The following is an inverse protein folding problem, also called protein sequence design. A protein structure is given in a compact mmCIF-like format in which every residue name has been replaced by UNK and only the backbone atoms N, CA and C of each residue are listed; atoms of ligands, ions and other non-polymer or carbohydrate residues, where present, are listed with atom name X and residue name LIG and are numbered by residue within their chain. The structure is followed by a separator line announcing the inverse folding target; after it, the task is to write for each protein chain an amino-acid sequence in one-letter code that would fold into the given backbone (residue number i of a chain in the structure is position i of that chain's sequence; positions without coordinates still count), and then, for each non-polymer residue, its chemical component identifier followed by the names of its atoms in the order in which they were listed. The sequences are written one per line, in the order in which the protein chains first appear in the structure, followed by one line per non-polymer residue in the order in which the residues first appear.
data_IF_431501695325
#
_entry.id   IF_431501695325
#
_cell.length_a   1.000
_cell.length_b   1.000
_cell.length_c   1.000
_cell.angle_alpha   90.00
_cell.angle_beta   90.00
_cell.angle_gamma   90.00
#
_symmetry.space_group_name_H-M   'P 1'
#
loop_
_entity.id
_entity.type
_entity.pdbx_description
1 polymer ?
#
# COMPACT_ATOMS: atom_id res chain seq x y z
N UNK A 1 9.12 -17.44 -11.33
CA UNK A 1 8.54 -17.33 -10.67
C UNK A 1 7.72 -18.03 -9.60
N UNK A 2 7.88 -18.40 -8.41
CA UNK A 2 7.59 -19.07 -7.69
C UNK A 2 6.55 -18.41 -6.38
N UNK A 3 5.44 -18.53 -7.04
CA UNK A 3 4.10 -17.88 -6.44
C UNK A 3 3.66 -18.19 -5.04
N UNK A 4 3.40 -18.06 -4.58
CA UNK A 4 2.48 -18.59 -3.32
C UNK A 4 1.39 -19.25 -4.22
N UNK A 5 1.65 -21.03 -3.16
CA UNK A 5 0.13 -21.83 -4.29
C UNK A 5 -0.86 -21.88 -3.18
N UNK A 6 -1.15 -20.77 -2.17
CA UNK A 6 -2.01 -20.64 -1.38
C UNK A 6 -1.66 -19.48 -0.20
N UNK A 7 -3.03 -19.63 0.68
CA UNK A 7 -3.34 -18.02 1.56
C UNK A 7 -2.69 -18.77 2.82
N UNK A 8 -2.63 -20.02 2.99
CA UNK A 8 -2.04 -20.49 3.81
C UNK A 8 -0.08 -20.46 4.46
N UNK A 9 0.09 -20.68 2.76
CA UNK A 9 1.68 -20.69 2.87
C UNK A 9 2.56 -19.38 2.53
N UNK A 10 1.24 -18.19 1.93
CA UNK A 10 1.70 -16.90 2.66
C UNK A 10 2.06 -16.31 3.71
N UNK A 11 0.80 -16.73 4.82
CA UNK A 11 0.74 -16.35 6.35
C UNK A 11 1.49 -16.93 7.14
N UNK A 12 2.03 -18.04 6.62
CA UNK A 12 3.07 -19.11 7.61
C UNK A 12 4.32 -18.33 7.22
N UNK A 13 4.76 -18.27 5.54
CA UNK A 13 6.07 -17.76 5.61
C UNK A 13 6.00 -15.77 6.38
N UNK A 14 4.80 -15.49 6.25
CA UNK A 14 4.99 -13.62 6.74
C UNK A 14 4.98 -14.03 8.28
N UNK A 15 4.47 -15.02 9.31
CA UNK A 15 4.55 -15.43 10.44
C UNK A 15 5.92 -15.68 10.73
N UNK A 16 6.71 -16.56 9.97
CA UNK A 16 7.96 -17.09 10.40
C UNK A 16 9.16 -16.27 10.19
N UNK A 17 8.85 -15.52 8.76
CA UNK A 17 9.58 -13.89 8.81
C UNK A 17 9.34 -13.09 9.21
N UNK A 18 8.53 -12.74 10.21
CA UNK A 18 8.09 -11.46 11.47
C UNK A 18 9.42 -10.79 11.58
N UNK A 19 9.71 -11.31 11.86
CA UNK A 19 11.43 -9.78 12.82
C UNK A 19 12.17 -9.67 11.56
N UNK A 20 12.58 -10.18 10.05
CA UNK A 20 13.17 -9.96 9.61
C UNK A 20 12.68 -8.66 8.51
N UNK A 21 11.09 -8.96 8.45
CA UNK A 21 9.77 -8.25 7.51
C UNK A 21 9.59 -6.90 8.36
N UNK A 22 9.87 -6.95 9.55
CA UNK A 22 9.40 -5.78 10.66
C UNK A 22 10.36 -5.13 10.47
N UNK A 23 11.62 -5.26 10.79
CA UNK A 23 13.14 -4.58 10.55
C UNK A 23 12.94 -4.11 9.42
N UNK A 24 13.02 -4.82 8.34
CA UNK A 24 13.05 -4.18 6.66
C UNK A 24 12.19 -3.01 7.26
N UNK A 25 10.41 -3.09 6.99
CA UNK A 25 9.58 -2.43 6.75
C UNK A 25 9.86 -1.00 8.26
N UNK A 26 10.36 -1.21 9.12
CA UNK A 26 11.41 -0.11 10.09
C UNK A 26 11.78 1.33 8.99
N UNK A 27 12.79 -0.09 8.72
CA UNK A 27 14.31 0.91 8.18
C UNK A 27 13.47 1.05 6.22
N UNK A 28 12.38 1.02 5.57
CA UNK A 28 11.58 1.32 4.35
C UNK A 28 12.41 2.15 3.47
N UNK A 29 12.63 3.60 4.73
CA UNK A 29 12.55 5.00 4.06
C UNK A 29 13.89 5.03 4.40
N UNK A 30 14.61 4.38 5.04
CA UNK A 30 16.43 5.10 5.28
C UNK A 30 16.98 4.42 4.05
N UNK A 31 17.99 6.01 4.39
CA UNK A 31 18.80 5.77 3.07
C UNK A 31 20.00 4.82 2.92
N UNK A 32 20.24 4.56 4.28
CA UNK A 32 21.02 3.19 4.76
C UNK A 32 20.39 1.94 3.93
N UNK A 33 21.17 1.74 2.85
CA UNK A 33 20.49 0.28 2.23
C UNK A 33 20.25 -0.92 3.40
N UNK A 34 19.57 -2.05 3.23
CA UNK A 34 18.76 -3.30 4.48
C UNK A 34 20.78 -4.14 3.89
N UNK A 35 21.35 -4.53 4.95
CA UNK A 35 22.65 -5.53 4.08
C UNK A 35 21.84 -6.66 4.67
N UNK A 36 22.56 -7.68 3.37
CA UNK A 36 22.27 -9.01 3.81
C UNK A 36 22.78 -9.96 5.03
N UNK A 37 23.96 -9.32 5.35
CA UNK A 37 24.72 -10.13 6.41
C UNK A 37 23.88 -10.14 8.01
N UNK A 38 23.30 -8.55 7.80
CA UNK A 38 22.32 -7.83 8.87
C UNK A 38 20.70 -8.79 8.59
N UNK A 39 20.40 -9.10 7.55
CA UNK A 39 19.11 -9.87 6.82
C UNK A 39 19.16 -11.44 7.62
N UNK A 40 20.77 -11.68 7.29
CA UNK A 40 20.81 -12.95 8.07
C UNK A 40 21.33 -13.39 9.34
N UNK A 41 21.46 -12.76 9.60
CA UNK A 41 20.99 -12.23 11.69
C UNK A 41 20.16 -12.88 11.99
N UNK A 42 18.63 -12.14 11.52
CA UNK A 42 17.36 -11.68 11.83
C UNK A 42 16.74 -12.92 11.46
N UNK A 43 17.19 -13.70 10.66
CA UNK A 43 16.93 -15.09 10.15
C UNK A 43 17.59 -16.31 11.06
N UNK A 44 18.40 -16.14 12.17
CA UNK A 44 19.15 -17.16 13.03
C UNK A 44 20.20 -17.65 12.17
N UNK A 45 20.60 -17.20 11.03
CA UNK A 45 21.91 -17.29 10.00
C UNK A 45 21.25 -18.70 8.89
N UNK A 46 20.17 -18.84 8.51
CA UNK A 46 19.39 -20.08 7.74
C UNK A 46 19.41 -18.84 6.42
N UNK A 47 20.82 -19.21 5.74
CA UNK A 47 19.78 -18.46 4.52
C UNK A 47 19.33 -18.86 3.08
N UNK A 48 18.95 -19.90 3.82
CA UNK A 48 17.71 -20.29 2.77
C UNK A 48 16.48 -20.03 2.94
N UNK A 49 16.31 -19.14 4.42
CA UNK A 49 15.03 -18.41 4.49
C UNK A 49 15.10 -16.92 3.95
N UNK A 50 16.25 -16.62 3.28
CA UNK A 50 16.58 -15.40 2.56
C UNK A 50 16.30 -15.54 1.15
N UNK A 51 16.76 -16.63 0.59
CA UNK A 51 16.81 -16.97 -0.52
C UNK A 51 15.00 -17.75 -1.21
N UNK A 52 14.17 -17.95 -0.24
CA UNK A 52 13.03 -18.39 -0.29
C UNK A 52 12.00 -16.79 -0.46
N UNK A 53 12.31 -16.16 0.37
CA UNK A 53 11.55 -14.79 0.11
C UNK A 53 11.88 -14.24 -1.19
N UNK A 54 13.48 -14.21 -1.89
CA UNK A 54 13.91 -13.80 -3.02
C UNK A 54 13.02 -14.32 -3.90
N UNK A 55 13.44 -15.89 -3.86
CA UNK A 55 12.47 -16.24 -4.93
C UNK A 55 10.83 -16.70 -5.25
N UNK A 56 10.05 -15.80 -4.29
CA UNK A 56 8.90 -15.49 -4.18
C UNK A 56 8.76 -13.78 -4.25
N UNK A 57 9.51 -13.39 -4.42
CA UNK A 57 9.64 -11.91 -5.00
C UNK A 57 8.59 -11.15 -3.45
N UNK A 58 8.89 -11.35 -2.53
CA UNK A 58 9.13 -10.87 -0.97
C UNK A 58 9.63 -9.98 -0.46
N UNK A 59 10.88 -9.57 -0.95
CA UNK A 59 11.96 -9.18 -1.01
C UNK A 59 12.86 -9.32 -2.23
N UNK A 60 13.68 -8.40 -2.52
CA UNK A 60 14.64 -8.26 -3.68
C UNK A 60 15.95 -7.87 -3.24
N UNK A 61 16.89 -8.67 -4.15
CA UNK A 61 18.29 -8.37 -3.85
C UNK A 61 19.12 -7.09 -4.85
N UNK A 62 19.78 -6.13 -4.22
CA UNK A 62 20.65 -5.10 -4.96
C UNK A 62 21.82 -5.16 -4.61
N UNK A 63 22.50 -5.74 -5.39
CA UNK A 63 23.51 -5.98 -4.58
C UNK A 63 23.95 -6.83 -3.68
N UNK A 64 24.67 -6.15 -2.30
CA UNK A 64 24.64 -6.56 -0.69
C UNK A 64 23.54 -6.16 -0.20
N UNK A 65 22.57 -5.48 -1.02
CA UNK A 65 21.37 -5.16 -0.34
C UNK A 65 20.11 -5.58 -0.87
N UNK A 66 19.43 -5.74 0.43
CA UNK A 66 17.58 -6.52 0.41
C UNK A 66 16.86 -5.27 0.34
N UNK A 67 15.51 -5.59 -0.32
CA UNK A 67 14.59 -4.14 -0.02
C UNK A 67 13.49 -5.08 0.11
N UNK A 68 12.53 -4.46 0.84
CA UNK A 68 10.83 -5.85 0.70
C UNK A 68 10.50 -4.98 -1.07
N UNK A 69 9.96 -6.12 -1.69
CA UNK A 69 9.12 -5.91 -3.10
C UNK A 69 7.84 -4.86 -3.00
N UNK A 70 8.08 -4.00 -3.84
CA UNK A 70 6.53 -3.22 -3.96
C UNK A 70 5.40 -3.41 -3.57
N UNK A 71 5.19 -4.45 -4.33
CA UNK A 71 4.10 -4.90 -4.59
C UNK A 71 3.57 -5.24 -2.22
N UNK A 72 4.38 -5.97 -1.83
CA UNK A 72 4.80 -6.42 -0.19
C UNK A 72 4.58 -5.40 0.52
N UNK A 73 5.30 -4.04 -0.07
CA UNK A 73 5.28 -2.76 0.64
C UNK A 73 4.21 -2.23 0.71
N UNK A 74 3.71 -2.17 -0.31
CA UNK A 74 2.29 -1.06 -0.77
C UNK A 74 1.10 -2.33 0.10
N UNK A 75 1.38 -3.37 -0.04
CA UNK A 75 0.70 -4.57 1.17
C UNK A 75 0.47 -4.26 2.88
N UNK A 76 2.07 -3.74 3.18
CA UNK A 76 2.09 -3.57 4.25
C UNK A 76 1.75 -2.51 4.80
N UNK A 77 1.94 -1.35 3.97
CA UNK A 77 1.67 0.21 4.21
C UNK A 77 -0.29 0.49 4.12
N UNK A 78 -0.79 -0.02 3.47
CA UNK A 78 -1.93 -0.23 2.71
C UNK A 78 -2.83 -0.83 4.45
N UNK A 79 -2.21 -1.83 4.79
CA UNK A 79 -2.60 -2.64 6.26
C UNK A 79 -2.10 -2.38 7.65
N UNK A 80 -1.25 -1.52 7.52
CA UNK A 80 -0.90 -0.82 9.01
C UNK A 80 -1.01 0.27 8.94
N UNK A 81 -1.81 1.00 8.10
CA UNK A 81 -1.78 2.63 7.78
C UNK A 81 -0.89 3.32 8.04
N UNK A 82 0.59 2.95 7.25
CA UNK A 82 1.69 3.59 7.14
C UNK A 82 1.77 3.69 6.52
N UNK A 83 0.74 4.19 4.92
CA UNK A 83 0.97 4.81 3.98
C UNK A 83 1.75 6.19 4.20
N UNK A 84 2.50 6.65 2.87
CA UNK A 84 2.82 8.57 2.75
C UNK A 84 2.28 9.05 1.82
N UNK A 85 1.61 7.85 0.33
CA UNK A 85 1.70 8.43 -0.54
C UNK A 85 -0.11 8.34 -0.68
N UNK A 86 -0.58 9.93 -0.51
CA UNK A 86 -1.98 10.24 -1.12
C UNK A 86 -2.22 9.82 -2.41
N UNK A 87 -2.98 8.72 -2.34
CA UNK A 87 -3.63 8.53 -3.96
C UNK A 87 -4.86 8.83 -4.61
N UNK A 88 -5.26 9.37 -5.11
CA UNK A 88 -6.59 10.18 -5.44
C UNK A 88 -6.68 9.48 -6.65
N UNK A 89 -5.94 8.43 -7.87
CA UNK A 89 -6.77 8.20 -8.80
C UNK A 89 -7.34 6.78 -8.85
N UNK A 90 -6.89 6.34 -7.32
CA UNK A 90 -7.53 4.83 -6.77
C UNK A 90 -9.05 5.54 -6.80
N UNK A 91 -9.27 6.70 -6.03
CA UNK A 91 -10.84 6.64 -5.32
C UNK A 91 -11.48 6.97 -6.81
N UNK A 92 -10.97 7.46 -7.87
CA UNK A 92 -11.67 7.81 -8.58
C UNK A 92 -12.32 6.83 -10.01
N UNK A 93 -11.43 5.32 -9.42
CA UNK A 93 -11.39 4.31 -10.45
C UNK A 93 -12.48 3.75 -9.51
N UNK A 94 -12.36 3.92 -8.28
CA UNK A 94 -13.58 2.79 -7.61
C UNK A 94 -15.04 4.03 -8.03
N UNK A 95 -15.07 4.84 -7.93
CA UNK A 95 -15.91 6.10 -8.17
C UNK A 95 -17.09 5.13 -9.48
N UNK A 96 -16.30 5.54 -10.43
CA UNK A 96 -15.93 4.77 -11.53
C UNK A 96 -16.88 3.29 -11.83
N UNK A 97 -16.35 2.18 -11.41
CA UNK A 97 -16.72 0.98 -10.83
C UNK A 97 -17.93 0.93 -10.17
N UNK A 98 -18.14 1.48 -9.40
CA UNK A 98 -19.49 1.91 -8.36
C UNK A 98 -20.60 2.32 -9.08
N UNK A 99 -20.64 3.34 -10.10
CA UNK A 99 -21.61 3.34 -11.37
C UNK A 99 -21.49 2.95 -12.62
N UNK A 100 -20.79 1.80 -12.84
CA UNK A 100 -20.47 0.67 -14.17
C UNK A 100 -21.64 -0.39 -13.26
N UNK A 101 -21.09 -0.41 -11.97
CA UNK A 101 -21.96 -1.22 -11.18
C UNK A 101 -23.85 -1.24 -10.97
N UNK A 102 -24.12 -0.18 -10.52
CA UNK A 102 -25.19 0.75 -10.63
C UNK A 102 -25.98 0.45 -12.22
N UNK A 103 -25.34 0.90 -12.63
CA UNK A 103 -26.16 0.40 -14.25
C UNK A 103 -26.19 -0.98 -14.29
N UNK A 104 -25.16 -2.15 -14.35
CA UNK A 104 -25.74 -3.55 -13.66
C UNK A 104 -26.22 -4.18 -13.60
N UNK A 105 -26.61 -3.46 -12.24
CA UNK A 105 -27.57 -3.76 -11.42
C UNK A 105 -29.27 -3.26 -11.64
N UNK A 106 -29.26 -1.86 -12.66
CA UNK A 106 -30.33 -1.70 -12.72
C UNK A 106 -31.15 -2.52 -14.32
N UNK A 107 -29.96 -2.63 -15.20
CA UNK A 107 -30.21 -3.68 -16.28
C UNK A 107 -30.30 -5.03 -16.11
N UNK A 108 -30.04 -5.61 -15.00
CA UNK A 108 -30.14 -7.14 -14.72
C UNK A 108 -31.40 -7.77 -14.15
N UNK A 109 -32.01 -8.54 -14.99
CA UNK A 109 -33.16 -9.40 -14.57
C UNK A 109 -33.39 -10.41 -13.95
N UNK A 110 -32.36 -11.16 -13.53
CA UNK A 110 -32.01 -12.25 -12.58
C UNK A 110 -31.47 -11.64 -11.26
N UNK A 111 -32.09 -12.31 -10.68
CA UNK A 111 -32.16 -11.70 -8.89
C UNK A 111 -30.73 -11.66 -8.49
N UNK A 112 -30.57 -13.44 -8.59
CA UNK A 112 -28.80 -14.04 -8.10
C UNK A 112 -27.48 -12.92 -8.17
N UNK A 113 -27.89 -12.63 -9.53
CA UNK A 113 -26.98 -12.03 -10.51
C UNK A 113 -26.61 -9.90 -9.80
N UNK A 114 -28.19 -9.55 -9.85
CA UNK A 114 -28.74 -8.35 -9.19
C UNK A 114 -28.16 -8.39 -7.83
N UNK A 115 -27.88 -9.25 -6.56
CA UNK A 115 -27.73 -9.72 -5.83
C UNK A 115 -26.05 -9.39 -5.46
N UNK A 116 -25.36 -9.91 -6.15
CA UNK A 116 -24.14 -9.91 -6.71
C UNK A 116 -23.44 -8.29 -7.21
N UNK A 117 -24.07 -7.81 -8.22
CA UNK A 117 -23.91 -6.21 -8.64
C UNK A 117 -23.89 -5.26 -7.03
N UNK A 118 -25.10 -5.59 -6.57
CA UNK A 118 -25.39 -5.02 -5.50
C UNK A 118 -24.55 -5.00 -4.09
N UNK A 119 -23.99 -6.59 -4.03
CA UNK A 119 -22.96 -6.64 -2.85
C UNK A 119 -21.50 -5.70 -3.28
N UNK A 120 -21.10 -5.57 -4.66
CA UNK A 120 -20.03 -5.10 -4.91
C UNK A 120 -20.08 -3.36 -5.28
N UNK A 121 -21.46 -2.88 -4.98
CA UNK A 121 -21.51 -1.61 -4.50
C UNK A 121 -21.08 -1.02 -3.60
N UNK A 122 -21.84 -2.18 -2.31
CA UNK A 122 -21.69 -2.04 -1.30
C UNK A 122 -20.56 -1.99 -0.85
N UNK A 123 -19.40 -3.35 -1.49
CA UNK A 123 -18.36 -2.96 -0.77
C UNK A 123 -17.08 -1.99 -1.35
N UNK A 124 -17.39 -1.52 -2.62
CA UNK A 124 -16.82 -0.82 -3.19
C UNK A 124 -16.71 0.75 -2.59
N UNK A 125 -17.97 1.04 -2.07
CA UNK A 125 -18.57 2.52 -1.47
C UNK A 125 -17.99 2.67 0.07
N UNK A 126 -17.87 1.36 0.79
CA UNK A 126 -17.29 0.53 2.20
C UNK A 126 -15.72 1.27 2.00
N UNK A 127 -15.39 0.85 0.64
CA UNK A 127 -13.73 0.74 0.68
C UNK A 127 -13.43 2.37 0.27
N UNK A 128 -14.06 3.05 -0.53
CA UNK A 128 -14.21 4.22 -1.04
C UNK A 128 -13.99 5.73 0.06
N UNK A 129 -14.73 4.93 0.97
CA UNK A 129 -14.82 6.06 2.40
C UNK A 129 -13.61 5.70 3.31
N UNK A 130 -13.38 4.19 3.46
CA UNK A 130 -12.32 4.33 4.56
C UNK A 130 -10.96 4.81 3.85
N UNK A 131 -11.03 4.66 2.13
CA UNK A 131 -9.53 5.09 1.14
C UNK A 131 -9.55 6.57 1.81
N UNK A 132 -10.75 7.56 1.28
CA UNK A 132 -10.37 8.52 1.43
C UNK A 132 -10.03 9.28 2.97
N UNK A 133 -10.57 8.50 3.87
CA UNK A 133 -10.69 8.88 5.19
C UNK A 133 -9.15 8.97 5.67
N UNK A 134 -8.29 7.88 5.32
CA UNK A 134 -7.28 7.25 5.25
C UNK A 134 -6.43 8.27 4.42
N UNK A 135 -6.82 8.73 3.39
CA UNK A 135 -5.74 9.88 2.72
C UNK A 135 -5.81 10.85 2.76
N UNK A 136 -6.65 11.52 4.21
CA UNK A 136 -6.69 12.89 4.55
C UNK A 136 -5.99 12.53 5.50
N UNK A 137 -6.29 11.79 6.38
CA UNK A 137 -5.07 11.46 7.59
C UNK A 137 -3.40 11.42 7.02
N UNK A 138 -3.38 10.92 5.95
CA UNK A 138 -1.76 10.33 5.66
C UNK A 138 -1.50 11.90 4.90
N UNK A 139 -2.58 12.58 4.65
CA UNK A 139 -2.28 14.36 3.48
C UNK A 139 -1.59 14.72 4.88
N UNK A 140 -2.18 15.14 6.20
CA UNK A 140 -1.87 15.55 7.20
C UNK A 140 -0.43 15.53 7.59
N UNK A 141 -0.16 13.73 8.15
CA UNK A 141 0.68 13.59 8.01
C UNK A 141 1.92 13.89 7.00
N UNK A 142 1.76 13.72 5.96
CA UNK A 142 2.68 13.85 5.54
C UNK A 142 3.06 15.48 5.32
N UNK A 143 2.04 16.88 5.36
CA UNK A 143 2.47 18.56 5.26
C UNK A 143 3.01 18.42 6.57
N UNK A 144 2.81 18.12 7.98
CA UNK A 144 3.77 17.96 9.06
C UNK A 144 4.81 17.92 9.31
N UNK A 145 4.98 16.42 8.27
CA UNK A 145 6.92 15.82 8.16
C UNK A 145 7.54 16.86 7.36
N UNK A 146 7.08 17.43 6.34
CA UNK A 146 7.49 17.84 5.15
C UNK A 146 8.11 19.60 5.63
N UNK A 147 6.78 19.86 6.45
CA UNK A 147 7.45 21.44 7.16
C UNK A 147 8.53 21.47 8.13
N UNK A 148 8.31 20.21 8.95
CA UNK A 148 9.32 20.18 10.14
C UNK A 148 11.06 19.41 9.23
N UNK A 149 10.68 18.45 8.68
CA UNK A 149 11.96 17.72 8.21
C UNK A 149 12.91 17.62 6.89
N UNK A 150 11.73 18.41 5.84
CA UNK A 150 12.23 18.90 4.62
C UNK A 150 13.66 20.58 4.61
N UNK A 151 14.92 19.94 4.49
CA UNK A 151 16.03 20.76 5.56
C UNK A 151 15.95 21.80 3.74
N UNK A 152 15.98 21.24 2.63
CA UNK A 152 16.18 22.45 1.23
C UNK A 152 14.67 23.07 1.20
N UNK A 153 14.95 24.52 1.41
CA UNK A 153 13.88 25.61 1.10
C UNK A 153 12.57 25.57 0.00
N UNK A 154 13.68 25.18 -1.08
CA UNK A 154 12.91 25.24 -2.26
C UNK A 154 12.45 24.26 -2.48
N UNK A 155 12.95 23.03 -2.28
CA UNK A 155 12.21 21.78 -2.08
C UNK A 155 11.12 21.22 -1.37
N UNK A 156 11.42 22.47 -0.07
CA UNK A 156 9.83 22.21 0.62
C UNK A 156 8.75 22.54 0.29
N UNK A 157 8.89 23.98 -0.07
CA UNK A 157 7.78 25.16 -0.75
C UNK A 157 7.12 23.44 -2.03
N UNK A 158 8.00 23.21 -3.14
CA UNK A 158 7.52 22.52 -4.05
C UNK A 158 6.28 21.50 -3.41
N UNK A 159 7.19 20.68 -2.48
CA UNK A 159 6.43 19.70 -1.79
C UNK A 159 5.05 19.93 -1.45
N UNK A 160 5.18 20.88 -0.45
CA UNK A 160 3.84 21.40 -0.06
C UNK A 160 2.57 22.01 -0.83
N UNK A 161 3.49 22.25 -2.00
CA UNK A 161 2.64 22.69 -3.17
C UNK A 161 1.80 21.27 -4.07
N UNK A 162 2.31 20.80 -3.62
CA UNK A 162 1.80 19.64 -4.32
C UNK A 162 1.05 18.83 -3.27
N UNK A 163 1.21 18.56 -1.72
CA UNK A 163 0.38 18.35 -1.03
C UNK A 163 -1.10 18.96 -1.32
N UNK A 164 -0.77 20.21 -1.59
CA UNK A 164 -2.58 21.13 -1.79
C UNK A 164 -2.95 20.72 -2.92
N UNK A 165 -2.20 20.65 -4.17
CA UNK A 165 -2.88 19.82 -4.90
C UNK A 165 -3.67 18.89 -4.64
N UNK A 166 -2.74 17.60 -4.21
CA UNK A 166 -3.77 16.68 -3.65
C UNK A 166 -4.69 16.91 -2.46
N UNK A 167 -4.25 17.90 -1.82
CA UNK A 167 -5.81 18.31 -0.98
C UNK A 167 -7.03 18.98 -2.12
N UNK A 168 -7.15 19.30 -2.85
CA UNK A 168 -7.99 19.76 -3.79
C UNK A 168 -8.42 18.50 -4.10
N UNK A 169 -7.64 18.00 -4.34
CA UNK A 169 -8.34 16.68 -5.45
C UNK A 169 -9.63 15.98 -4.31
N UNK A 170 -8.92 15.44 -3.16
CA UNK A 170 -9.80 14.89 -2.27
C UNK A 170 -11.07 15.55 -2.11
N UNK A 171 -10.67 16.89 -2.02
CA UNK A 171 -11.96 17.42 -1.33
C UNK A 171 -12.99 17.65 -2.82
N UNK A 172 -12.70 17.73 -3.90
CA UNK A 172 -13.33 17.76 -5.43
C UNK A 172 -13.90 15.89 -5.16
N UNK A 173 -13.80 15.14 -4.54
CA UNK A 173 -14.29 13.55 -4.51
C UNK A 173 -15.12 13.56 -3.38
N UNK A 174 -15.83 14.86 -2.62
CA UNK A 174 -16.38 15.04 -1.42
C UNK A 174 -17.09 15.82 -2.02
N UNK A 175 -17.48 17.07 -2.59
CA UNK A 175 -18.30 18.07 -2.71
C UNK A 175 -18.96 17.40 -4.43
N UNK A 176 -18.83 16.64 -5.04
CA UNK A 176 -19.18 15.96 -6.09
C UNK A 176 -20.37 14.81 -5.88
#
# INVERSE_FOLDING_TARGET
MNTFSNIKELVATLSREVNLLSEMFKKRKSIKNFQYDYALDLVDNNDKRIKYLLDREVIRQNGNNLEIDDLFLQFFEQILNANEEVNTSYINENIEKIKQNIDYFLNENNEQRKYNYLREIKKTLRNVGNITLRNVVDLKRNIDNTFKNEPNYKNKIAKLNNLDNKRKDIIRLIEH
#
